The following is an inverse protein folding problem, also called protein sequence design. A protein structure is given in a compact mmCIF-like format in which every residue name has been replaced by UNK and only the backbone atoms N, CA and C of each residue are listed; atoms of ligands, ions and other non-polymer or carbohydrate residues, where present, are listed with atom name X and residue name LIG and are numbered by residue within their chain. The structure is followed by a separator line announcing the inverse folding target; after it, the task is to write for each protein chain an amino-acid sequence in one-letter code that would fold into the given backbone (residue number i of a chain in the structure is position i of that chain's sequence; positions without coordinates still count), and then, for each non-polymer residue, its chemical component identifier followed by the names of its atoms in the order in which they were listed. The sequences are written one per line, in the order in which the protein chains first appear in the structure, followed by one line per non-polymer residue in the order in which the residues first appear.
data_IF_461282548946
#
_entry.id   IF_461282548946
#
_cell.length_a   1.000
_cell.length_b   1.000
_cell.length_c   1.000
_cell.angle_alpha   90.00
_cell.angle_beta   90.00
_cell.angle_gamma   90.00
#
_symmetry.space_group_name_H-M   'P 1'
#
loop_
_entity.id
_entity.type
_entity.pdbx_description
1 polymer ?
#
# COMPACT_ATOMS: atom_id res chain seq x y z
N UNK A 1 -10.95 -5.83 -12.01
CA UNK A 1 -10.10 -7.49 -11.08
C UNK A 1 -10.04 -7.65 -9.56
N UNK A 2 -9.97 -7.15 -8.85
CA UNK A 2 -10.36 -7.57 -7.54
C UNK A 2 -11.60 -8.19 -6.93
N UNK A 3 -12.95 -7.46 -7.30
CA UNK A 3 -13.57 -8.18 -6.87
C UNK A 3 -13.72 -9.73 -7.25
N UNK A 4 -13.78 -9.76 -8.76
CA UNK A 4 -13.61 -11.25 -9.51
C UNK A 4 -12.80 -12.27 -8.51
N UNK A 5 -11.43 -11.72 -8.29
CA UNK A 5 -10.56 -12.37 -7.52
C UNK A 5 -11.15 -12.96 -6.09
N UNK A 6 -11.81 -12.02 -5.20
CA UNK A 6 -12.07 -12.31 -4.12
C UNK A 6 -13.66 -13.09 -4.24
N UNK A 7 -14.15 -13.47 -4.99
CA UNK A 7 -15.29 -13.96 -5.58
C UNK A 7 -15.02 -15.52 -5.87
N UNK A 8 -14.03 -15.54 -6.86
CA UNK A 8 -13.22 -16.78 -6.98
C UNK A 8 -12.34 -17.44 -6.52
N UNK A 9 -11.74 -16.98 -5.32
CA UNK A 9 -10.76 -17.54 -4.45
C UNK A 9 -12.13 -17.74 -3.09
N UNK A 10 -13.05 -16.95 -2.80
CA UNK A 10 -13.29 -16.83 -1.61
C UNK A 10 -14.70 -17.05 -1.35
N UNK A 11 -15.35 -17.33 -2.90
CA UNK A 11 -16.80 -17.34 -2.65
C UNK A 11 -17.30 -18.74 -2.87
N UNK A 12 -18.96 -18.63 -2.66
CA UNK A 12 -18.68 -20.49 -3.10
C UNK A 12 -17.83 -21.37 -4.19
N UNK A 13 -18.05 -22.44 -3.63
CA UNK A 13 -16.67 -23.18 -4.43
C UNK A 13 -17.25 -23.22 -6.25
N UNK A 14 -18.74 -22.97 -6.45
CA UNK A 14 -19.19 -23.02 -7.81
C UNK A 14 -18.08 -21.91 -8.42
N UNK A 15 -17.61 -21.24 -8.10
CA UNK A 15 -16.84 -19.79 -8.89
C UNK A 15 -15.23 -20.54 -8.62
N UNK A 16 -15.02 -21.29 -8.26
CA UNK A 16 -13.76 -21.64 -8.27
C UNK A 16 -12.80 -22.32 -9.89
N UNK A 17 -14.03 -22.74 -10.60
CA UNK A 17 -14.17 -22.92 -11.76
C UNK A 17 -13.69 -22.01 -12.48
N UNK A 18 -13.73 -20.80 -12.36
CA UNK A 18 -12.97 -19.32 -12.85
C UNK A 18 -12.08 -19.17 -13.04
N UNK A 19 -11.12 -19.85 -11.87
CA UNK A 19 -9.54 -19.55 -11.93
C UNK A 19 -8.81 -19.36 -13.03
N UNK A 20 -8.82 -20.03 -14.13
CA UNK A 20 -8.02 -20.15 -15.29
C UNK A 20 -8.51 -19.08 -16.24
N UNK A 21 -9.77 -18.57 -15.58
CA UNK A 21 -10.27 -17.46 -16.70
C UNK A 21 -10.00 -15.91 -15.86
N UNK A 22 -9.30 -15.81 -14.65
CA UNK A 22 -9.18 -14.74 -13.67
C UNK A 22 -7.92 -14.08 -14.56
N UNK A 23 -6.79 -14.48 -14.22
CA UNK A 23 -5.74 -14.03 -14.77
C UNK A 23 -5.05 -13.47 -13.90
N UNK A 24 -4.24 -12.54 -13.99
CA UNK A 24 -3.35 -11.44 -12.73
C UNK A 24 -4.09 -10.27 -13.69
N UNK A 25 -3.69 -8.87 -12.31
CA UNK A 25 -4.33 -7.61 -12.80
C UNK A 25 -3.28 -6.84 -14.45
N UNK A 26 -4.44 -6.72 -15.41
CA UNK A 26 -3.39 -6.12 -16.41
C UNK A 26 -2.07 -4.95 -16.01
N UNK A 27 -1.51 -5.14 -16.17
CA UNK A 27 -0.23 -4.05 -15.60
C UNK A 27 -0.03 -2.92 -16.57
N UNK A 28 0.56 -2.04 -15.96
CA UNK A 28 0.03 -0.87 -16.47
C UNK A 28 1.54 -0.43 -17.24
N UNK A 29 2.29 -0.71 -16.54
CA UNK A 29 3.53 0.26 -17.20
C UNK A 29 5.27 -1.14 -16.11
N UNK A 30 5.05 -1.99 -16.29
CA UNK A 30 5.96 -3.41 -15.57
C UNK A 30 7.22 -2.98 -16.19
N UNK A 31 8.06 -2.19 -14.74
CA UNK A 31 9.28 -3.01 -15.06
C UNK A 31 10.24 -4.76 -15.61
N UNK A 32 10.49 -4.70 -16.12
CA UNK A 32 11.59 -5.47 -16.98
C UNK A 32 12.41 -6.32 -15.39
N UNK A 33 11.87 -7.71 -15.55
CA UNK A 33 12.37 -8.21 -14.64
C UNK A 33 13.87 -8.88 -14.70
N UNK A 34 14.42 -8.42 -13.76
CA UNK A 34 15.90 -8.51 -13.89
C UNK A 34 16.44 -9.52 -12.62
N UNK A 35 17.56 -9.81 -12.64
CA UNK A 35 17.87 -10.33 -11.39
C UNK A 35 19.14 -10.05 -10.25
N UNK A 36 18.58 -9.13 -9.88
CA UNK A 36 19.68 -7.84 -8.71
C UNK A 36 21.01 -8.94 -8.44
N UNK A 37 21.95 -8.10 -8.71
CA UNK A 37 23.58 -8.02 -7.70
C UNK A 37 23.34 -7.89 -6.49
N UNK A 38 23.42 -8.57 -5.03
CA UNK A 38 23.34 -7.91 -4.03
C UNK A 38 24.64 -8.20 -3.47
N UNK A 39 25.53 -7.13 -2.59
CA UNK A 39 26.55 -7.57 -1.91
C UNK A 39 26.80 -7.02 -0.38
N UNK A 40 26.58 -7.81 0.13
CA UNK A 40 26.16 -7.16 1.17
C UNK A 40 27.49 -6.75 1.90
N UNK A 41 27.18 -5.18 2.34
CA UNK A 41 28.76 -4.40 2.85
C UNK A 41 28.76 -5.01 4.54
N UNK A 42 29.85 -4.73 5.26
CA UNK A 42 30.27 -5.19 6.37
C UNK A 42 29.26 -4.17 7.39
N UNK A 43 29.12 -5.08 8.17
CA UNK A 43 28.49 -4.12 9.41
C UNK A 43 29.51 -3.21 10.62
N UNK A 44 28.69 -1.77 10.15
CA UNK A 44 29.39 -0.63 10.95
C UNK A 44 28.29 -0.52 12.26
N UNK A 45 29.30 -0.17 13.51
CA UNK A 45 28.98 0.50 14.76
C UNK A 45 28.95 2.26 14.75
N UNK A 46 27.52 2.00 13.93
CA UNK A 46 27.59 3.95 13.62
C UNK A 46 26.44 4.22 14.59
N UNK A 47 26.04 5.29 15.07
CA UNK A 47 24.65 5.90 15.19
C UNK A 47 24.39 6.56 14.43
N UNK A 48 23.04 5.93 13.85
CA UNK A 48 22.13 6.73 12.68
C UNK A 48 21.07 7.83 13.07
N UNK A 49 21.04 7.73 14.79
CA UNK A 49 20.08 8.74 15.01
C UNK A 49 19.93 10.50 14.83
N UNK A 50 21.53 10.79 14.94
CA UNK A 50 21.84 12.32 14.16
C UNK A 50 22.40 12.28 12.98
N UNK A 51 22.59 13.50 12.54
CA UNK A 51 22.85 13.61 11.36
C UNK A 51 24.48 13.47 11.30
N UNK A 52 25.00 13.42 11.98
CA UNK A 52 26.79 13.33 12.08
C UNK A 52 27.03 11.51 11.96
N UNK A 53 26.02 10.65 12.50
CA UNK A 53 26.13 9.32 12.43
C UNK A 53 25.59 8.81 11.16
N UNK A 54 24.74 9.92 10.36
CA UNK A 54 24.47 9.62 9.33
C UNK A 54 25.68 9.74 7.95
N UNK A 55 26.18 10.79 8.17
CA UNK A 55 27.47 11.19 7.54
C UNK A 55 28.33 10.00 7.71
N UNK A 56 28.79 9.74 8.94
CA UNK A 56 29.51 8.22 9.12
C UNK A 56 29.16 7.24 8.25
N UNK A 57 28.42 6.92 8.51
CA UNK A 57 27.22 5.51 7.87
C UNK A 57 27.51 5.73 6.27
N UNK A 58 27.09 6.61 5.85
CA UNK A 58 27.42 7.19 4.44
C UNK A 58 28.63 7.14 3.43
N UNK A 59 29.89 7.69 4.40
CA UNK A 59 31.28 8.44 4.54
C UNK A 59 31.41 6.14 4.10
N UNK A 60 31.30 5.64 5.54
CA UNK A 60 31.84 3.96 5.66
C UNK A 60 31.16 3.00 4.20
N UNK A 61 30.02 3.61 3.65
CA UNK A 61 29.40 2.73 2.73
C UNK A 61 30.45 3.22 1.49
N UNK A 62 30.41 4.43 0.88
CA UNK A 62 31.21 5.06 -0.03
C UNK A 62 32.73 3.77 0.17
N UNK A 63 33.26 4.22 0.88
CA UNK A 63 34.79 3.26 1.31
C UNK A 63 34.44 1.99 0.97
N UNK A 64 33.46 1.33 1.31
CA UNK A 64 33.25 -0.11 1.17
C UNK A 64 33.24 -0.27 -0.42
N UNK A 65 32.36 0.76 -0.88
CA UNK A 65 32.13 0.20 -2.32
C UNK A 65 33.24 0.94 -3.27
N UNK A 66 34.36 1.48 -2.15
CA UNK A 66 35.48 2.09 -3.67
C UNK A 66 35.26 3.09 -3.99
N UNK A 67 33.92 3.97 -3.57
CA UNK A 67 33.62 5.42 -4.48
C UNK A 67 34.11 6.29 -3.63
N UNK A 68 34.78 7.34 -4.35
CA UNK A 68 35.01 8.46 -3.49
C UNK A 68 35.64 9.82 -4.44
N UNK A 69 36.21 11.16 -4.29
CA UNK A 69 36.36 11.52 -4.93
C UNK A 69 38.02 11.87 -4.94
N UNK A 70 38.41 11.95 -6.23
CA UNK A 70 40.04 11.93 -6.47
C UNK A 70 40.38 12.84 -6.51
N UNK A 71 39.90 13.88 -6.12
CA UNK A 71 40.73 15.40 -5.52
C UNK A 71 40.82 15.53 -4.56
N UNK A 72 40.24 14.46 -3.19
CA UNK A 72 40.54 14.52 -2.11
C UNK A 72 41.77 13.11 -1.49
N UNK A 73 42.51 13.85 -1.08
CA UNK A 73 43.47 12.94 -0.27
C UNK A 73 43.33 11.22 0.72
N UNK A 74 41.77 12.09 1.50
CA UNK A 74 41.30 11.01 2.29
C UNK A 74 40.79 9.82 1.70
N UNK A 75 40.71 9.84 -0.20
CA UNK A 75 39.95 8.44 -0.76
C UNK A 75 41.19 8.38 -1.77
N UNK A 76 42.16 7.46 -1.00
CA UNK A 76 43.15 6.66 -1.83
C UNK A 76 42.92 5.84 -2.60
N UNK A 77 42.69 5.24 -3.82
CA UNK A 77 42.24 4.37 -4.77
C UNK A 77 40.77 4.29 -4.60
N UNK A 78 40.02 4.78 -4.25
CA UNK A 78 38.76 5.20 -5.10
C UNK A 78 38.29 5.37 -6.28
N UNK A 79 37.40 4.98 -6.68
CA UNK A 79 36.77 5.67 -8.07
C UNK A 79 36.36 6.93 -7.92
N UNK A 80 36.42 7.83 -8.62
CA UNK A 80 35.87 9.03 -8.49
C UNK A 80 33.77 8.66 -9.45
N UNK A 81 32.81 9.26 -8.76
CA UNK A 81 31.27 9.24 -8.82
C UNK A 81 30.91 9.74 -10.38
N UNK A 82 32.12 10.81 -10.91
CA UNK A 82 31.34 11.58 -11.93
C UNK A 82 30.02 11.84 -12.39
N UNK A 83 29.41 11.35 -13.44
CA UNK A 83 27.86 11.88 -13.70
C UNK A 83 26.97 10.91 -12.68
N UNK A 84 27.38 10.08 -12.13
CA UNK A 84 26.16 9.07 -11.56
C UNK A 84 26.03 9.51 -10.33
N UNK A 85 24.92 8.88 -9.80
CA UNK A 85 24.36 9.19 -8.95
C UNK A 85 24.34 7.51 -7.71
N UNK A 86 24.16 7.65 -6.22
CA UNK A 86 23.82 7.17 -5.43
C UNK A 86 22.61 6.99 -4.59
N UNK A 87 21.71 6.08 -5.62
CA UNK A 87 20.48 5.60 -4.73
C UNK A 87 20.25 5.00 -2.99
N UNK A 88 19.93 6.06 -2.39
CA UNK A 88 19.70 5.24 -0.94
C UNK A 88 18.52 5.22 -0.77
N UNK A 89 18.02 4.46 -0.34
CA UNK A 89 16.76 3.50 -0.16
C UNK A 89 16.51 3.31 1.92
N UNK A 90 15.61 4.02 2.04
CA UNK A 90 15.27 4.63 3.46
C UNK A 90 13.52 4.36 4.15
N UNK A 91 14.05 4.60 5.08
CA UNK A 91 12.89 5.34 6.09
C UNK A 91 12.68 6.80 5.57
N UNK A 92 11.46 7.75 6.39
CA UNK A 92 11.30 9.40 6.69
C UNK A 92 12.43 9.81 7.62
N UNK A 93 12.87 8.98 8.62
CA UNK A 93 14.15 9.64 9.47
C UNK A 93 15.48 9.36 8.49
N UNK A 94 15.64 8.47 7.43
CA UNK A 94 16.76 8.34 6.43
C UNK A 94 16.97 9.78 5.68
N UNK A 95 15.77 9.94 5.38
CA UNK A 95 15.05 11.08 4.22
C UNK A 95 15.13 12.06 4.67
N UNK A 96 15.06 12.71 5.98
CA UNK A 96 15.18 14.15 6.73
C UNK A 96 17.13 14.44 6.96
N UNK A 97 17.62 12.80 7.07
CA UNK A 97 18.91 13.08 7.62
C UNK A 97 20.00 13.68 6.41
N UNK A 98 19.67 12.59 5.56
CA UNK A 98 19.78 13.12 3.92
C UNK A 98 19.82 14.25 3.69
N UNK A 99 18.64 14.90 4.08
CA UNK A 99 17.98 16.24 3.15
C UNK A 99 18.80 17.28 4.20
N UNK A 100 19.04 16.81 5.65
CA UNK A 100 19.17 17.97 6.54
C UNK A 100 21.06 17.92 6.20
N UNK A 101 21.76 16.84 5.99
CA UNK A 101 22.99 16.61 6.03
C UNK A 101 23.47 17.34 4.55
N UNK A 102 22.29 17.63 3.15
CA UNK A 102 22.75 18.04 1.93
C UNK A 102 22.73 19.59 1.99
N UNK A 103 21.73 20.32 3.66
CA UNK A 103 21.34 21.94 3.54
C UNK A 103 22.43 22.65 4.85
N UNK A 104 22.92 21.26 5.25
CA UNK A 104 24.12 21.77 6.28
C UNK A 104 25.50 22.05 5.44
N UNK A 105 25.69 21.23 4.84
CA UNK A 105 26.76 21.09 3.33
C UNK A 105 26.92 21.92 1.84
N UNK A 106 25.82 22.32 1.93
CA UNK A 106 25.35 23.84 0.88
C UNK A 106 26.60 23.99 -0.08
N UNK A 107 27.28 24.82 1.12
CA UNK A 107 28.48 25.86 0.82
C UNK A 107 29.76 24.98 0.74
N UNK A 108 30.20 23.92 0.66
CA UNK A 108 31.26 23.52 0.57
C UNK A 108 31.06 23.19 -0.48
N UNK A 109 32.69 23.49 -1.45
CA UNK A 109 33.44 24.00 -2.30
C UNK A 109 33.13 23.09 -3.14
N UNK A 110 33.06 21.59 -3.36
CA UNK A 110 33.22 20.39 -4.48
C UNK A 110 31.68 19.62 -3.85
N UNK A 111 31.40 18.86 -5.06
CA UNK A 111 30.16 18.00 -5.31
C UNK A 111 29.82 17.26 -4.37
N UNK A 112 31.30 16.78 -4.21
CA UNK A 112 31.55 15.17 -3.30
C UNK A 112 31.48 15.87 -2.02
N UNK A 113 31.39 17.00 -1.08
CA UNK A 113 31.52 17.14 0.39
C UNK A 113 29.89 17.45 0.39
N UNK A 114 29.40 18.46 -0.84
CA UNK A 114 27.95 18.48 -0.57
C UNK A 114 27.20 17.23 -0.54
N UNK A 115 27.55 16.10 -0.48
CA UNK A 115 26.69 14.67 -0.57
C UNK A 115 25.87 15.09 -1.85
N UNK A 116 26.27 15.83 -2.97
CA UNK A 116 25.45 15.94 -3.91
C UNK A 116 24.88 14.82 -5.03
N UNK A 117 25.95 13.86 -5.10
CA UNK A 117 25.40 12.69 -6.09
C UNK A 117 24.61 11.64 -5.02
N UNK A 118 24.01 11.80 -3.88
CA UNK A 118 23.30 11.09 -2.73
C UNK A 118 21.40 11.83 -3.61
N UNK A 119 20.81 10.29 -3.88
CA UNK A 119 19.42 10.77 -4.06
C UNK A 119 18.81 9.37 -3.33
N UNK A 120 18.00 10.60 -2.26
CA UNK A 120 17.50 9.55 -1.50
C UNK A 120 16.30 9.28 -1.92
N UNK A 121 15.69 7.22 -2.12
CA UNK A 121 14.74 7.29 -2.58
C UNK A 121 13.82 6.41 -1.52
N UNK A 122 12.41 6.64 -1.14
CA UNK A 122 11.89 6.14 -0.65
C UNK A 122 11.23 4.68 -0.28
N UNK A 123 11.91 3.99 0.51
CA UNK A 123 11.60 2.91 0.72
C UNK A 123 10.13 2.36 0.69
N UNK A 124 9.43 1.50 -0.50
CA UNK A 124 8.25 1.63 -0.81
C UNK A 124 7.37 0.77 0.66
N UNK A 125 8.68 -0.49 1.23
CA UNK A 125 7.45 -1.08 2.40
C UNK A 125 7.32 0.34 3.24
N UNK A 126 7.95 1.40 3.36
CA UNK A 126 7.55 2.41 4.57
C UNK A 126 6.20 2.94 3.55
N UNK A 127 5.76 2.92 2.83
CA UNK A 127 4.87 3.72 1.70
C UNK A 127 3.95 2.83 2.25
N UNK A 128 3.56 1.06 1.98
CA UNK A 128 3.02 0.49 2.11
C UNK A 128 2.78 0.58 3.66
N UNK A 129 3.66 0.80 4.55
CA UNK A 129 3.50 0.88 5.98
C UNK A 129 2.68 2.33 6.74
N UNK A 130 2.85 3.20 6.09
CA UNK A 130 2.24 4.58 5.83
C UNK A 130 0.99 4.40 5.79
N UNK A 131 0.49 3.82 4.43
CA UNK A 131 -1.14 3.69 4.22
C UNK A 131 -1.78 2.78 4.55
N UNK A 132 -1.13 1.65 5.50
CA UNK A 132 -1.95 0.82 6.74
C UNK A 132 -2.24 1.81 7.96
N UNK A 133 -1.45 2.67 8.30
CA UNK A 133 -1.35 3.75 9.10
C UNK A 133 -2.56 4.69 8.94
N UNK A 134 -2.81 4.94 7.44
CA UNK A 134 -3.78 5.80 7.07
C UNK A 134 -4.95 5.19 7.44
N UNK A 135 -5.01 4.31 6.72
CA UNK A 135 -6.39 3.59 6.99
C UNK A 135 -6.90 3.17 8.32
N UNK A 136 -5.77 2.74 9.26
CA UNK A 136 -6.21 2.63 10.57
C UNK A 136 -6.23 4.37 10.69
N UNK A 137 -5.97 5.58 10.82
CA UNK A 137 -6.45 6.38 11.56
C UNK A 137 -8.02 7.05 10.97
N UNK A 138 -8.21 6.81 9.67
CA UNK A 138 -9.38 6.74 9.37
C UNK A 138 -10.49 6.02 10.03
N UNK A 139 -10.45 4.85 10.17
CA UNK A 139 -11.51 3.54 10.08
C UNK A 139 -11.67 3.06 11.91
N UNK A 140 -10.57 3.40 12.22
CA UNK A 140 -10.20 2.69 13.68
C UNK A 140 -9.35 3.87 14.48
N UNK A 141 -9.10 4.31 14.38
CA UNK A 141 -8.42 5.59 15.47
C UNK A 141 -9.27 6.54 16.33
N UNK A 142 -10.23 7.04 15.16
CA UNK A 142 -11.56 8.02 16.10
C UNK A 142 -12.82 7.53 16.45
N UNK A 143 -12.66 7.42 17.88
CA UNK A 143 -14.31 7.12 18.08
C UNK A 143 -14.63 7.11 17.85
N UNK A 144 -15.27 7.95 16.96
CA UNK A 144 -16.50 8.35 16.07
C UNK A 144 -16.82 7.14 14.65
N UNK A 145 -15.68 6.65 14.19
CA UNK A 145 -15.14 6.44 13.49
C UNK A 145 -15.64 4.22 13.47
N UNK A 146 -16.06 4.57 15.32
CA UNK A 146 -16.92 2.85 15.77
C UNK A 146 -18.04 3.37 15.89
N UNK A 147 -18.78 3.63 15.60
CA UNK A 147 -20.28 3.68 15.57
C UNK A 147 -21.12 3.37 15.22
N UNK A 148 -21.17 3.24 13.72
CA UNK A 148 -21.71 2.24 12.84
C UNK A 148 -21.84 0.85 12.95
N UNK A 149 -22.17 0.21 12.35
CA UNK A 149 -22.59 -1.28 12.57
C UNK A 149 -21.64 -2.02 11.32
N UNK A 150 -21.41 -1.67 10.21
CA UNK A 150 -20.61 -1.63 9.17
C UNK A 150 -19.66 -0.96 9.45
N UNK A 151 -18.76 -0.54 10.47
CA UNK A 151 -17.48 -0.04 10.44
C UNK A 151 -16.51 -1.24 10.20
N UNK A 152 -14.90 -0.90 10.01
CA UNK A 152 -13.34 -1.64 10.08
C UNK A 152 -13.77 -2.07 11.46
N UNK A 153 -14.27 -1.65 12.34
CA UNK A 153 -13.96 -1.88 14.09
C UNK A 153 -15.05 -3.19 14.30
N UNK A 154 -16.28 -3.55 13.75
CA UNK A 154 -17.19 -4.52 13.95
C UNK A 154 -16.34 -5.86 13.40
N UNK A 155 -16.19 -5.40 12.12
CA UNK A 155 -15.44 -6.72 11.61
C UNK A 155 -14.21 -7.35 12.42
N UNK A 156 -13.49 -6.20 12.56
CA UNK A 156 -12.37 -6.67 13.75
C UNK A 156 -12.97 -7.45 14.71
N UNK A 157 -13.85 -6.80 15.35
CA UNK A 157 -14.34 -7.20 16.75
C UNK A 157 -14.76 -9.03 16.16
N UNK A 158 -15.16 -9.10 15.43
CA UNK A 158 -15.56 -10.41 14.68
C UNK A 158 -14.59 -11.58 14.17
N UNK A 159 -13.71 -11.20 13.65
CA UNK A 159 -12.39 -12.01 13.07
C UNK A 159 -11.27 -11.67 14.09
N UNK A 160 -11.12 -10.76 14.91
CA UNK A 160 -9.75 -10.69 16.34
C UNK A 160 -10.52 -10.20 17.70
N UNK A 161 -11.60 -10.80 18.36
CA UNK A 161 -12.54 -10.83 19.06
C UNK A 161 -11.62 -9.80 20.67
N UNK A 162 -10.14 -10.95 20.66
CA UNK A 162 -9.32 -10.65 21.95
C UNK A 162 -8.54 -9.25 21.40
N UNK A 163 -8.10 -8.94 20.11
CA UNK A 163 -7.11 -7.62 19.78
C UNK A 163 -7.96 -6.38 19.33
N UNK A 164 -9.41 -6.59 19.87
CA UNK A 164 -10.03 -5.07 19.79
C UNK A 164 -9.76 -3.98 20.72
N UNK A 165 -9.25 -3.88 21.49
CA UNK A 165 -8.04 -3.24 22.52
C UNK A 165 -7.05 -2.55 21.56
N UNK A 166 -6.26 -3.68 20.86
CA UNK A 166 -4.75 -3.45 20.43
C UNK A 166 -5.32 -2.67 19.30
N UNK A 167 -6.11 -2.85 18.58
CA UNK A 167 -6.25 -2.16 17.39
C UNK A 167 -7.17 -1.21 17.46
N UNK A 168 -7.67 -0.52 18.58
CA UNK A 168 -8.26 0.53 19.12
C UNK A 168 -7.11 1.54 19.42
N UNK A 169 -5.97 1.62 19.69
CA UNK A 169 -4.66 2.02 20.39
C UNK A 169 -3.75 2.16 19.07
N UNK A 170 -2.63 1.20 18.72
CA UNK A 170 -1.63 0.93 18.33
C UNK A 170 -1.47 -0.24 17.71
N UNK A 171 -2.00 -1.03 16.80
CA UNK A 171 -1.70 -2.55 16.37
C UNK A 171 -0.84 -2.51 15.13
N UNK A 172 0.30 -1.80 14.96
CA UNK A 172 1.36 -1.69 13.79
C UNK A 172 0.83 -2.44 12.75
N UNK A 173 2.29 -2.32 11.86
CA UNK A 173 1.60 -2.76 10.44
C UNK A 173 1.14 -4.18 10.50
N UNK A 174 1.62 -4.94 10.76
CA UNK A 174 1.42 -6.39 10.61
C UNK A 174 0.20 -6.71 10.97
N UNK A 175 -0.68 -6.39 11.66
CA UNK A 175 -1.94 -6.72 12.09
C UNK A 175 -2.79 -5.90 11.21
N UNK A 176 -2.64 -4.41 10.87
CA UNK A 176 -2.95 -3.68 9.89
C UNK A 176 -3.23 -4.33 8.78
N UNK A 177 -1.82 -4.74 8.51
CA UNK A 177 -2.05 -5.57 6.94
C UNK A 177 -3.00 -6.31 6.77
N UNK A 178 -2.61 -7.48 7.82
CA UNK A 178 -4.15 -8.73 7.67
C UNK A 178 -5.39 -8.30 7.10
N UNK A 179 -5.99 -7.15 8.33
CA UNK A 179 -6.71 -6.65 9.24
C UNK A 179 -7.93 -5.76 7.47
N UNK A 180 -6.58 -5.18 6.77
CA UNK A 180 -7.29 -4.77 5.50
C UNK A 180 -7.83 -5.61 4.34
N UNK A 181 -7.05 -6.73 4.44
CA UNK A 181 -7.35 -7.90 3.14
C UNK A 181 -8.13 -8.35 3.80
N UNK A 182 -8.86 -9.22 4.97
CA UNK A 182 -9.69 -9.75 5.67
C UNK A 182 -10.70 -8.80 5.36
N UNK A 183 -11.01 -7.95 6.13
CA UNK A 183 -12.46 -7.29 5.68
C UNK A 183 -12.78 -6.37 4.71
N UNK A 184 -11.31 -6.09 3.65
CA UNK A 184 -11.74 -6.12 1.91
C UNK A 184 -12.40 -7.42 1.19
N UNK A 185 -11.88 -8.41 1.74
CA UNK A 185 -12.58 -9.68 0.94
C UNK A 185 -13.91 -9.69 1.11
N UNK A 186 -13.77 -9.49 2.86
CA UNK A 186 -15.50 -10.06 3.13
C UNK A 186 -16.57 -8.92 2.88
N UNK A 187 -15.86 -7.48 3.33
CA UNK A 187 -17.37 -6.20 2.60
C UNK A 187 -17.09 -6.91 1.04
N UNK A 188 -16.42 -7.04 0.27
CA UNK A 188 -16.73 -7.39 -1.26
C UNK A 188 -17.55 -8.57 -1.69
N UNK A 189 -17.40 -9.05 -0.56
CA UNK A 189 -18.48 -10.58 -1.10
C UNK A 189 -19.57 -10.02 -0.40
N UNK A 190 -20.18 -9.43 0.82
CA UNK A 190 -21.35 -8.79 0.82
C UNK A 190 -21.67 -7.82 -0.38
N UNK A 191 -20.76 -7.03 -0.81
CA UNK A 191 -21.19 -6.39 -2.10
C UNK A 191 -21.79 -7.36 -3.29
N UNK A 192 -21.53 -8.24 -3.08
CA UNK A 192 -21.35 -8.90 -4.29
C UNK A 192 -22.76 -9.92 -4.13
N UNK A 193 -23.10 -10.36 -2.99
CA UNK A 193 -24.58 -10.12 -2.26
C UNK A 193 -25.47 -9.77 -2.66
N UNK A 194 -25.60 -8.17 -2.43
CA UNK A 194 -26.35 -7.47 -2.27
C UNK A 194 -26.87 -7.11 -3.81
N UNK A 195 -25.61 -7.03 -4.85
CA UNK A 195 -25.93 -7.17 -6.23
C UNK A 195 -26.80 -7.93 -6.82
N UNK A 196 -25.97 -9.19 -6.52
CA UNK A 196 -26.85 -10.47 -7.26
C UNK A 196 -28.47 -10.61 -6.55
N UNK A 197 -28.68 -10.58 -5.19
CA UNK A 197 -29.96 -9.74 -5.04
C UNK A 197 -30.84 -8.66 -5.15
N UNK A 198 -30.15 -7.94 -6.12
CA UNK A 198 -30.52 -6.53 -6.58
C UNK A 198 -30.93 -6.94 -8.13
N UNK A 199 -30.38 -7.48 -8.77
CA UNK A 199 -30.46 -7.84 -10.34
C UNK A 199 -31.20 -9.82 -10.62
N UNK A 200 -30.91 -10.27 -9.56
CA UNK A 200 -31.00 -12.14 -10.09
C UNK A 200 -32.16 -12.11 -8.86
N UNK A 201 -32.65 -11.47 -7.55
CA UNK A 201 -33.22 -11.92 -6.80
C UNK A 201 -33.02 -13.35 -5.84
N UNK A 202 -31.55 -13.59 -6.02
CA UNK A 202 -31.17 -14.16 -5.01
C UNK A 202 -30.58 -13.95 -3.56
N UNK A 203 -30.99 -14.18 -2.46
CA UNK A 203 -30.66 -14.02 -1.40
C UNK A 203 -29.20 -14.20 -0.95
N UNK A 204 -27.97 -15.07 -1.56
CA UNK A 204 -27.21 -15.41 -1.29
C UNK A 204 -26.16 -15.84 -2.58
N UNK A 205 -25.12 -15.96 -2.28
CA UNK A 205 -24.20 -16.10 -3.71
C UNK A 205 -24.54 -17.72 -4.00
N UNK A 206 -24.80 -18.50 -2.80
CA UNK A 206 -24.93 -19.78 -2.97
C UNK A 206 -25.88 -20.12 -3.70
N UNK A 207 -27.19 -19.07 -3.74
CA UNK A 207 -28.46 -19.25 -4.49
C UNK A 207 -28.10 -19.03 -6.30
N UNK A 208 -27.21 -17.79 -6.34
CA UNK A 208 -26.95 -17.49 -7.59
C UNK A 208 -26.07 -18.49 -8.37
N UNK A 209 -25.26 -19.55 -7.39
CA UNK A 209 -24.20 -20.48 -8.44
C UNK A 209 -25.33 -21.36 -8.46
N UNK A 210 -26.46 -21.83 -8.07
CA UNK A 210 -27.15 -22.48 -8.64
C UNK A 210 -28.02 -22.49 -9.69
N UNK A 211 -27.92 -20.83 -10.30
CA UNK A 211 -28.34 -20.48 -11.55
C UNK A 211 -27.53 -20.49 -12.45
N UNK A 212 -25.85 -21.25 -12.12
CA UNK A 212 -25.21 -21.48 -13.09
C UNK A 212 -24.59 -20.31 -13.57
N UNK A 213 -24.09 -19.13 -13.21
CA UNK A 213 -23.89 -17.99 -13.63
C UNK A 213 -22.94 -18.02 -15.01
N UNK A 214 -22.49 -17.69 -16.02
CA UNK A 214 -21.52 -17.76 -16.66
C UNK A 214 -20.69 -16.69 -15.84
N UNK A 215 -18.73 -16.71 -16.54
CA UNK A 215 -18.19 -16.03 -16.67
C UNK A 215 -18.31 -14.45 -16.99
N UNK A 216 -18.98 -14.34 -18.17
CA UNK A 216 -19.61 -12.87 -18.61
C UNK A 216 -20.53 -12.62 -17.47
N UNK A 217 -21.87 -13.19 -16.76
CA UNK A 217 -21.89 -12.62 -16.08
C UNK A 217 -21.89 -12.07 -14.50
N UNK A 218 -20.77 -12.77 -14.31
CA UNK A 218 -19.27 -12.55 -12.86
C UNK A 218 -18.77 -11.41 -13.70
N UNK A 219 -18.22 -11.03 -14.72
CA UNK A 219 -17.77 -9.82 -15.61
C UNK A 219 -18.66 -8.40 -15.40
N UNK A 220 -20.23 -8.87 -15.41
CA UNK A 220 -20.76 -7.97 -15.67
C UNK A 220 -21.08 -7.13 -14.28
N UNK A 221 -21.61 -8.13 -13.48
CA UNK A 221 -22.03 -7.84 -12.00
C UNK A 221 -20.75 -7.10 -11.36
N UNK A 222 -19.35 -7.45 -11.80
CA UNK A 222 -18.26 -6.94 -11.02
C UNK A 222 -17.76 -5.16 -11.53
N UNK A 223 -18.62 -5.18 -12.88
CA UNK A 223 -18.66 -3.66 -13.00
C UNK A 223 -19.35 -3.09 -12.62
N UNK A 224 -20.55 -3.83 -12.49
CA UNK A 224 -21.42 -2.74 -11.94
C UNK A 224 -20.70 -2.63 -9.72
N UNK A 225 -20.56 -3.42 -9.53
CA UNK A 225 -19.66 -3.14 -7.84
C UNK A 225 -18.52 -2.22 -8.01
N UNK A 226 -17.90 -2.08 -9.24
CA UNK A 226 -17.03 -1.10 -8.85
C UNK A 226 -17.53 0.88 -9.29
N UNK A 227 -18.51 0.41 -9.83
CA UNK A 227 -19.49 2.07 -9.69
C UNK A 227 -20.02 1.99 -9.01
N UNK A 228 -21.15 1.20 -8.28
CA UNK A 228 -22.22 1.44 -7.52
C UNK A 228 -21.13 0.93 -5.53
N UNK A 229 -20.41 0.45 -5.63
CA UNK A 229 -19.99 -0.04 -4.38
C UNK A 229 -18.55 0.43 -3.61
N UNK A 230 -18.08 1.12 -4.55
CA UNK A 230 -17.03 2.10 -4.56
C UNK A 230 -16.77 3.32 -4.82
N UNK A 231 -16.10 4.39 -3.72
CA UNK A 231 -16.14 5.97 -4.00
C UNK A 231 -15.60 6.14 -4.82
N UNK A 232 -16.08 6.87 -5.90
CA UNK A 232 -15.90 7.35 -7.27
C UNK A 232 -15.67 8.82 -6.98
N UNK A 233 -16.14 9.26 -8.67
CA UNK A 233 -16.40 11.01 -8.46
C UNK A 233 -17.52 11.62 -8.15
N UNK A 234 -18.76 10.95 -7.79
CA UNK A 234 -19.80 11.10 -7.67
C UNK A 234 -20.18 11.23 -6.29
N UNK A 235 -19.17 10.91 -5.00
CA UNK A 235 -19.39 11.34 -3.81
C UNK A 235 -19.43 12.75 -3.50
N UNK A 236 -18.65 13.72 -4.59
CA UNK A 236 -19.05 14.98 -4.12
C UNK A 236 -20.51 15.13 -4.93
N UNK A 237 -21.20 14.60 -5.55
CA UNK A 237 -22.65 14.74 -5.80
C UNK A 237 -23.48 14.49 -4.56
N UNK A 238 -22.95 12.75 -3.95
CA UNK A 238 -23.88 12.43 -2.96
C UNK A 238 -23.70 13.29 -1.61
N UNK A 239 -22.53 14.00 -1.55
CA UNK A 239 -22.13 15.02 -0.25
C UNK A 239 -23.16 16.33 -0.19
N UNK A 240 -23.20 16.78 -1.50
CA UNK A 240 -23.98 17.69 -1.51
C UNK A 240 -25.53 17.02 -1.17
N UNK A 241 -26.19 16.48 -1.62
CA UNK A 241 -27.82 16.66 -1.22
C UNK A 241 -27.69 16.69 0.64
N UNK A 242 -29.18 17.00 0.80
CA UNK A 242 -29.54 17.30 2.14
C UNK A 242 -29.09 16.61 3.06
N UNK A 243 -29.04 16.84 4.58
CA UNK A 243 -28.56 15.99 5.86
C UNK A 243 -29.30 14.63 5.53
N UNK A 244 -30.49 15.09 5.79
CA UNK A 244 -31.45 13.87 5.65
C UNK A 244 -31.93 13.10 4.72
N UNK A 245 -31.10 13.11 3.74
CA UNK A 245 -31.13 12.38 2.27
C UNK A 245 -29.83 11.23 2.31
N UNK A 246 -28.92 12.18 3.17
CA UNK A 246 -27.50 11.17 2.66
C UNK A 246 -27.66 9.94 4.03
N UNK A 247 -26.85 8.20 3.28
CA UNK A 247 -26.94 7.96 3.88
C UNK A 247 -25.18 7.71 4.26
N UNK A 248 -25.29 8.22 5.32
CA UNK A 248 -23.49 8.40 6.21
C UNK A 248 -22.81 7.05 6.24
N UNK A 249 -23.85 6.10 6.41
CA UNK A 249 -23.26 4.60 6.72
C UNK A 249 -22.46 4.28 5.43
N UNK A 250 -23.38 4.36 4.37
CA UNK A 250 -23.19 3.58 3.03
C UNK A 250 -21.82 4.58 2.64
N UNK A 251 -22.44 6.06 2.56
CA UNK A 251 -20.89 6.96 2.44
C UNK A 251 -19.57 6.52 3.11
N UNK A 252 -19.57 5.89 4.35
CA UNK A 252 -18.46 5.07 5.14
C UNK A 252 -18.22 4.05 4.35
N UNK A 253 -19.10 2.87 3.76
CA UNK A 253 -19.22 1.74 3.56
C UNK A 253 -17.80 2.11 1.82
N UNK A 254 -18.52 2.85 1.04
CA UNK A 254 -17.87 3.26 0.24
C UNK A 254 -16.12 4.02 0.32
N UNK A 255 -16.38 4.45 0.70
CA UNK A 255 -14.80 4.51 1.22
C UNK A 255 -14.14 3.81 1.87
N UNK A 256 -14.39 3.17 2.35
CA UNK A 256 -13.37 1.92 3.06
C UNK A 256 -13.29 1.32 1.98
N UNK A 257 -14.38 0.92 1.04
CA UNK A 257 -14.08 0.24 0.11
C UNK A 257 -12.81 0.69 -1.24
N UNK A 258 -12.80 1.62 -1.20
CA UNK A 258 -11.84 2.43 -2.28
C UNK A 258 -10.37 2.35 -1.25
N UNK A 259 -10.72 2.81 -0.39
CA UNK A 259 -9.17 2.78 0.59
C UNK A 259 -8.59 1.40 0.28
N UNK A 260 -9.14 0.37 1.18
CA UNK A 260 -8.85 -0.83 0.94
C UNK A 260 -8.45 -1.33 -0.94
N UNK A 261 -9.29 -1.10 -2.07
CA UNK A 261 -8.92 -1.25 -2.87
C UNK A 261 -7.49 -0.82 -3.23
N UNK A 262 -7.18 0.50 -2.84
CA UNK A 262 -6.06 1.19 -3.31
C UNK A 262 -4.57 0.63 -2.22
N UNK A 263 -5.26 0.38 -1.53
CA UNK A 263 -4.01 -0.48 -0.58
C UNK A 263 -3.50 -1.46 -1.06
N UNK A 264 -4.48 -2.48 -1.97
CA UNK A 264 -4.33 -3.91 -2.13
C UNK A 264 -3.45 -3.55 -3.64
N UNK A 265 -4.37 -2.78 -4.22
CA UNK A 265 -3.09 -2.43 -5.72
C UNK A 265 -2.04 -1.88 -5.38
N UNK A 266 -1.87 -1.23 -4.64
CA UNK A 266 -0.52 -0.42 -4.44
C UNK A 266 0.30 -1.82 -3.92
N UNK A 267 -0.04 -2.57 -3.05
CA UNK A 267 0.79 -3.78 -2.61
C UNK A 267 1.04 -4.57 -3.61
N UNK A 268 -0.41 -4.86 -4.68
CA UNK A 268 0.22 -5.79 -5.52
C UNK A 268 1.40 -5.11 -6.51
N UNK A 269 1.26 -4.01 -7.17
CA UNK A 269 2.19 -2.78 -7.98
C UNK A 269 3.80 -2.91 -7.48
N UNK A 270 3.69 -2.87 -6.39
CA UNK A 270 5.04 -3.07 -5.12
C UNK A 270 5.58 -4.39 -5.86
N UNK A 271 5.32 -5.36 -5.80
CA UNK A 271 5.47 -6.77 -6.13
C UNK A 271 5.63 -7.15 -7.49
N UNK A 272 4.88 -6.67 -8.28
CA UNK A 272 4.77 -6.72 -9.41
C UNK A 272 5.70 -6.19 -10.31
N UNK A 273 6.29 -5.14 -9.70
CA UNK A 273 7.18 -4.02 -10.35
C UNK A 273 6.45 -2.88 -11.33
N UNK A 274 5.11 -3.06 -11.16
CA UNK A 274 4.08 -1.94 -12.00
C UNK A 274 4.35 -0.57 -11.18
N UNK A 275 4.53 0.44 -12.11
CA UNK A 275 4.96 2.04 -11.88
C UNK A 275 4.11 2.74 -12.79
N UNK A 276 2.83 2.35 -13.00
CA UNK A 276 2.09 3.35 -13.58
C UNK A 276 0.90 2.75 -12.73
#
# INVERSE_FOLDING_TARGET
WKFMADLVEYGPEYFWKFKDGLGEPEPVEQISLVKSQQIPVKAMDINESTTAGNIDALTNLFRQMGVGSTAEESSPGCQDIGDHVTLVHGDLSTAERVESLRQSRSDETTSWRRFQSVVFVMGLFHLKMACADAIWKLYIQPKAARLDETCMMEHVAEIRPKETIKMGSKPGFRRMHEVIQHVGVVSRLDCWRLEVERVHKCSSLEEWAKLSPTWEDVQQIAKALTLNYVAGNNLSNIRSQPQQERDKQNENSLLLQRDCLLYEEITHAMNAGDIG
#
